data_IF_531239432096
#
_entry.id   IF_531239432096
#
_cell.length_a   1.000
_cell.length_b   1.000
_cell.length_c   1.000
_cell.angle_alpha   90.00
_cell.angle_beta   90.00
_cell.angle_gamma   90.00
#
_symmetry.space_group_name_H-M   'P 1'
#
loop_
_entity.id
_entity.type
_entity.pdbx_description
1 polymer ?
#
# COMPACT_ATOMS: atom_id res chain seq x y z
N UNK A 1 -8.64 22.85 -7.96
CA UNK A 1 -8.86 21.20 -8.05
C UNK A 1 -9.33 19.91 -7.49
N UNK A 2 -9.98 18.86 -7.45
CA UNK A 2 -10.51 18.30 -6.51
C UNK A 2 -9.45 16.94 -6.68
N UNK A 3 -9.15 16.79 -5.48
CA UNK A 3 -8.56 15.76 -4.99
C UNK A 3 -9.36 14.50 -4.20
N UNK A 4 -9.22 13.23 -4.75
CA UNK A 4 -9.61 12.19 -3.91
C UNK A 4 -8.35 11.28 -3.23
N UNK A 5 -8.59 11.31 -1.79
CA UNK A 5 -8.21 9.91 -1.47
C UNK A 5 -8.64 8.91 -1.26
N UNK A 6 -7.90 7.76 -2.19
CA UNK A 6 -8.30 6.45 -2.06
C UNK A 6 -7.35 5.72 -1.51
N UNK A 7 -6.40 6.17 -0.97
CA UNK A 7 -5.80 5.07 -0.10
C UNK A 7 -6.80 4.33 1.26
N UNK A 8 -6.27 3.61 1.72
CA UNK A 8 -6.63 2.64 3.46
C UNK A 8 -5.80 3.39 4.36
N UNK A 9 -6.42 3.70 5.13
CA UNK A 9 -5.89 3.97 6.60
C UNK A 9 -5.08 2.92 7.23
N UNK A 10 -3.75 2.69 7.51
CA UNK A 10 -3.13 1.96 7.43
C UNK A 10 -3.32 0.83 8.57
N UNK A 11 -3.39 1.49 9.99
CA UNK A 11 -3.83 0.85 11.29
C UNK A 11 -5.20 -0.13 10.90
N UNK A 12 -6.04 0.94 10.36
CA UNK A 12 -7.60 0.32 10.62
C UNK A 12 -7.77 -1.05 9.05
N UNK A 13 -6.65 -0.67 8.26
CA UNK A 13 -7.34 -1.91 6.76
C UNK A 13 -7.44 -2.93 7.06
N UNK A 14 -7.80 -3.74 6.21
CA UNK A 14 -7.72 -5.34 6.24
C UNK A 14 -6.45 -5.54 6.26
N UNK A 15 -6.15 -6.54 7.09
CA UNK A 15 -5.15 -7.49 7.34
C UNK A 15 -5.11 -8.75 6.63
N UNK A 16 -4.26 -9.47 5.47
CA UNK A 16 -4.36 -10.65 5.07
C UNK A 16 -3.97 -11.84 6.12
N UNK A 17 -5.37 -12.69 6.58
CA UNK A 17 -5.01 -13.83 7.36
C UNK A 17 -3.76 -14.80 7.32
N UNK A 18 -3.08 -14.41 8.64
CA UNK A 18 -2.00 -14.42 8.89
C UNK A 18 -0.61 -13.97 8.84
N UNK A 19 -0.83 -12.38 8.62
CA UNK A 19 0.16 -11.53 8.15
C UNK A 19 -0.30 -10.65 9.53
N UNK A 20 1.32 -10.43 10.09
CA UNK A 20 1.22 -9.20 11.56
C UNK A 20 0.43 -7.90 10.86
N UNK A 21 -0.50 -7.60 11.66
CA UNK A 21 -1.11 -6.38 11.88
C UNK A 21 0.02 -4.93 11.76
N UNK A 22 0.04 -3.91 11.13
CA UNK A 22 0.93 -2.78 11.14
C UNK A 22 1.21 -2.39 12.84
N UNK A 23 2.26 -2.09 13.10
CA UNK A 23 2.17 -1.36 14.36
C UNK A 23 3.17 0.18 13.92
N UNK A 24 2.53 0.87 15.68
CA UNK A 24 3.43 2.11 15.27
C UNK A 24 4.01 2.56 16.70
N UNK A 25 4.90 2.92 17.49
CA UNK A 25 5.70 2.77 18.09
C UNK A 25 6.11 4.18 18.39
N UNK A 26 5.21 5.13 19.78
CA UNK A 26 5.93 6.87 19.71
C UNK A 26 7.20 6.45 20.12
N UNK A 27 8.52 6.95 20.06
CA UNK A 27 10.15 6.16 20.37
C UNK A 27 10.30 7.78 20.72
N UNK A 28 9.74 8.87 20.64
CA UNK A 28 10.06 10.49 21.11
C UNK A 28 8.64 10.75 20.85
N UNK A 29 8.89 11.78 22.05
CA UNK A 29 7.88 12.37 22.63
C UNK A 29 7.59 13.98 22.81
N UNK A 30 7.14 15.07 22.50
CA UNK A 30 6.96 16.25 23.12
C UNK A 30 6.41 16.63 24.28
N UNK A 31 4.95 15.95 24.30
CA UNK A 31 4.52 15.70 25.52
C UNK A 31 5.13 15.36 26.74
N UNK A 32 6.35 14.25 26.45
CA UNK A 32 7.01 14.25 27.73
C UNK A 32 8.76 14.90 27.41
N UNK A 33 8.54 15.57 26.78
CA UNK A 33 9.63 16.73 27.13
C UNK A 33 11.00 16.48 25.89
N UNK A 34 10.55 15.52 24.89
CA UNK A 34 11.51 15.32 23.85
C UNK A 34 11.48 16.44 23.15
N UNK A 35 12.49 16.68 22.15
CA UNK A 35 12.36 18.33 21.15
C UNK A 35 11.74 17.64 19.72
N UNK A 36 11.41 16.50 19.59
CA UNK A 36 10.61 16.31 18.48
C UNK A 36 9.64 15.48 18.53
N UNK A 37 8.90 14.74 17.65
CA UNK A 37 8.19 13.42 18.21
C UNK A 37 8.36 12.48 16.28
N UNK A 38 8.73 11.40 17.08
CA UNK A 38 9.42 9.99 16.51
C UNK A 38 8.39 8.81 16.58
N UNK A 39 7.98 8.82 15.64
CA UNK A 39 7.48 7.38 15.55
C UNK A 39 8.19 6.44 14.55
N UNK A 40 8.39 5.17 15.25
CA UNK A 40 8.41 3.54 14.15
C UNK A 40 7.33 2.95 13.93
N UNK A 41 7.81 2.41 12.68
CA UNK A 41 6.97 1.64 12.04
C UNK A 41 7.20 0.12 11.84
N UNK A 42 6.28 -0.83 12.40
CA UNK A 42 6.41 -2.35 11.91
C UNK A 42 5.77 -2.58 11.16
N UNK A 43 5.59 -3.11 9.82
CA UNK A 43 4.66 -3.42 8.85
C UNK A 43 4.91 -4.73 8.09
N UNK A 44 4.51 -5.24 7.37
CA UNK A 44 4.35 -6.37 6.48
C UNK A 44 4.28 -5.26 5.14
N UNK A 45 5.48 -5.54 4.10
CA UNK A 45 4.71 -4.68 2.63
C UNK A 45 3.62 -4.19 2.39
N UNK A 46 2.37 -5.66 2.48
CA UNK A 46 1.57 -6.05 2.02
C UNK A 46 0.10 -5.14 3.01
N UNK A 47 0.66 -4.18 3.94
CA UNK A 47 -0.32 -3.68 4.60
C UNK A 47 -0.93 -2.44 4.10
N UNK A 48 -2.11 -1.90 4.24
CA UNK A 48 -2.79 -0.76 3.37
C UNK A 48 -2.68 -0.45 2.13
N UNK A 49 -2.80 0.30 1.41
CA UNK A 49 -2.89 0.46 0.15
C UNK A 49 -1.48 0.64 -0.39
N UNK A 50 -0.77 -0.17 -1.44
CA UNK A 50 0.34 -1.12 -2.12
C UNK A 50 0.42 -1.34 -3.06
N UNK A 51 1.42 -1.38 -4.02
CA UNK A 51 1.33 -2.50 -5.17
C UNK A 51 2.41 -3.69 -4.81
N UNK A 52 2.06 -4.48 -6.11
CA UNK A 52 2.79 -6.08 -5.59
C UNK A 52 3.85 -5.83 -6.56
N UNK A 53 4.97 -5.74 -6.54
CA UNK A 53 6.26 -5.98 -7.66
C UNK A 53 6.05 -7.44 -8.14
N UNK A 54 6.09 -7.66 -9.71
CA UNK A 54 6.25 -9.26 -10.15
C UNK A 54 6.84 -10.41 -9.09
N UNK A 55 8.16 -9.78 -8.27
CA UNK A 55 9.04 -10.80 -7.47
C UNK A 55 8.24 -11.14 -6.56
N UNK A 56 7.04 -10.99 -6.32
CA UNK A 56 6.17 -11.51 -5.46
C UNK A 56 6.01 -12.39 -5.34
N UNK A 57 5.40 -12.83 -6.56
CA UNK A 57 4.89 -14.31 -7.31
C UNK A 57 6.03 -14.76 -8.46
N UNK A 58 7.03 -14.15 -8.80
CA UNK A 58 7.80 -14.58 -9.85
C UNK A 58 9.28 -14.73 -9.32
N UNK A 59 9.94 -15.52 -9.10
CA UNK A 59 11.52 -15.86 -8.88
C UNK A 59 12.22 -15.09 -9.18
N UNK A 60 12.30 -14.69 -10.40
CA UNK A 60 13.23 -13.59 -11.18
C UNK A 60 12.92 -12.21 -11.27
N UNK A 61 11.43 -12.22 -11.01
CA UNK A 61 10.77 -11.05 -11.42
C UNK A 61 11.15 -9.51 -10.93
N UNK A 62 11.02 -8.19 -11.77
CA UNK A 62 11.53 -7.24 -11.12
C UNK A 62 11.07 -7.02 -9.05
N UNK A 63 11.69 -6.34 -8.68
CA UNK A 63 11.69 -5.48 -7.73
C UNK A 63 10.74 -4.12 -7.80
N UNK A 64 10.17 -3.79 -6.59
CA UNK A 64 9.59 -2.60 -7.11
C UNK A 64 10.26 -1.36 -7.77
N UNK A 65 11.64 -1.14 -6.93
CA UNK A 65 12.74 -0.03 -7.45
C UNK A 65 12.74 -0.28 -8.92
N UNK A 66 13.21 -1.52 -9.56
CA UNK A 66 13.45 -1.42 -11.17
C UNK A 66 12.27 -1.40 -12.17
N UNK A 67 10.59 -0.86 -11.53
CA UNK A 67 10.01 -0.95 -11.95
C UNK A 67 10.09 0.97 -12.60
N UNK A 68 9.67 0.96 -13.90
CA UNK A 68 9.14 2.04 -14.40
C UNK A 68 8.33 2.80 -14.34
N UNK A 69 8.55 4.31 -13.49
CA UNK A 69 7.54 4.81 -13.02
C UNK A 69 6.22 5.73 -13.50
N UNK A 70 6.35 5.65 -15.12
CA UNK A 70 5.69 5.57 -16.27
C UNK A 70 4.31 4.73 -16.34
N UNK A 71 4.20 3.45 -15.55
CA UNK A 71 4.08 2.82 -15.46
C UNK A 71 2.83 2.63 -14.25
N UNK A 72 3.40 3.30 -13.25
CA UNK A 72 2.44 3.65 -12.12
C UNK A 72 2.04 5.12 -11.80
N UNK A 73 2.08 5.75 -13.15
CA UNK A 73 1.26 7.36 -13.16
C UNK A 73 0.88 7.74 -14.73
N UNK A 74 -0.64 7.66 -14.63
CA UNK A 74 -1.09 7.94 -15.78
C UNK A 74 -2.87 8.46 -15.75
N UNK A 75 -3.22 8.11 -16.80
CA UNK A 75 -4.49 8.53 -16.64
C UNK A 75 -5.63 7.15 -16.18
N UNK A 76 -6.46 7.24 -16.04
CA UNK A 76 -7.26 5.96 -15.19
C UNK A 76 -8.63 6.13 -15.55
N UNK A 77 -9.50 5.05 -15.72
CA UNK A 77 -10.91 4.98 -15.95
C UNK A 77 -11.18 4.05 -14.11
N UNK A 78 -12.55 4.75 -13.88
CA UNK A 78 -13.00 4.14 -12.18
C UNK A 78 -14.06 3.13 -13.08
N UNK A 79 -14.10 1.65 -12.74
CA UNK A 79 -15.01 1.01 -13.28
C UNK A 79 -15.91 0.19 -12.23
N UNK A 80 -17.09 0.00 -12.30
CA UNK A 80 -17.59 -1.08 -10.81
C UNK A 80 -17.68 -2.28 -11.33
N UNK A 81 -16.90 -3.32 -10.62
CA UNK A 81 -16.99 -4.64 -10.53
C UNK A 81 -17.60 -5.53 -9.47
N UNK A 82 -18.56 -6.50 -9.58
CA UNK A 82 -19.25 -7.50 -8.88
C UNK A 82 -18.38 -8.83 -8.43
N UNK A 83 -17.97 -8.97 -7.24
CA UNK A 83 -17.12 -10.00 -7.12
C UNK A 83 -15.63 -10.25 -7.40
N UNK A 84 -14.89 -11.14 -8.15
CA UNK A 84 -13.20 -11.40 -8.80
C UNK A 84 -13.82 -10.86 -10.37
N UNK A 85 -12.58 -10.01 -9.91
CA UNK A 85 -12.25 -9.70 -11.54
C UNK A 85 -11.15 -10.35 -12.33
N UNK A 86 -12.09 -11.31 -13.07
CA UNK A 86 -11.67 -11.91 -14.04
C UNK A 86 -10.58 -11.14 -15.32
N UNK A 87 -9.62 -11.77 -15.92
CA UNK A 87 -8.73 -11.01 -16.80
C UNK A 87 -9.65 -10.79 -18.33
N UNK A 88 -10.56 -10.74 -18.29
CA UNK A 88 -11.52 -10.87 -19.66
C UNK A 88 -12.17 -9.55 -19.22
N UNK A 89 -12.66 -9.00 -18.30
CA UNK A 89 -12.89 -7.64 -17.62
C UNK A 89 -12.05 -6.69 -18.09
N UNK A 90 -10.71 -6.66 -17.62
CA UNK A 90 -9.65 -5.99 -17.90
C UNK A 90 -9.13 -5.65 -19.35
N UNK A 91 -9.68 -6.59 -20.35
CA UNK A 91 -9.33 -6.10 -21.81
C UNK A 91 -10.21 -5.22 -22.37
N UNK A 92 -11.32 -5.05 -21.86
CA UNK A 92 -12.27 -4.41 -22.39
C UNK A 92 -12.13 -2.89 -22.21
#
# INVERSE_FOLDING_TARGET
MKIYDISQELFSSHVYPGDKAPKRTLISDMTKGASCNVSELEMNAHNGTHMDAPRHFVRDGKTIDELELDRLIGSCAVVSAEGAVEPEFVRE
#
